data_IF_919034662219
#
_entry.id   IF_919034662219
#
_cell.length_a   1.000
_cell.length_b   1.000
_cell.length_c   1.000
_cell.angle_alpha   90.00
_cell.angle_beta   90.00
_cell.angle_gamma   90.00
#
_symmetry.space_group_name_H-M   'P 1'
#
loop_
_entity.id
_entity.type
_entity.pdbx_description
1 polymer ?
#
# COMPACT_ATOMS: atom_id res chain seq x y z
N UNK A 1 34.62 -9.77 -15.11
CA UNK A 1 33.57 -10.74 -14.93
C UNK A 1 34.00 -12.17 -16.03
N UNK A 2 33.88 -13.07 -15.32
CA UNK A 2 34.29 -13.99 -16.17
C UNK A 2 32.67 -14.43 -16.51
N UNK A 3 32.32 -14.49 -17.60
CA UNK A 3 31.11 -15.16 -18.20
C UNK A 3 31.39 -16.57 -18.24
N UNK A 4 30.77 -17.41 -17.45
CA UNK A 4 31.02 -18.70 -17.62
C UNK A 4 30.31 -19.33 -19.42
N UNK A 5 31.46 -18.99 -19.89
CA UNK A 5 30.84 -19.28 -21.69
C UNK A 5 30.68 -20.64 -21.71
N UNK A 6 30.50 -21.90 -20.96
CA UNK A 6 29.80 -23.20 -20.87
C UNK A 6 28.47 -23.61 -20.36
N UNK A 7 27.53 -22.65 -20.18
CA UNK A 7 25.89 -22.58 -19.79
C UNK A 7 25.50 -23.07 -20.95
N UNK A 8 24.97 -24.25 -20.89
CA UNK A 8 23.68 -24.54 -21.90
C UNK A 8 22.64 -23.56 -21.37
N UNK A 9 21.64 -22.86 -22.35
CA UNK A 9 20.54 -22.49 -22.63
C UNK A 9 19.52 -23.02 -22.08
N UNK A 10 18.74 -23.23 -21.08
CA UNK A 10 17.76 -23.41 -20.19
C UNK A 10 16.18 -22.57 -21.18
N UNK A 11 15.57 -23.29 -21.76
CA UNK A 11 14.16 -23.20 -21.97
C UNK A 11 13.19 -23.23 -20.89
N UNK A 12 12.82 -22.08 -20.68
CA UNK A 12 11.72 -22.14 -18.93
C UNK A 12 10.46 -22.60 -19.93
N UNK A 13 9.84 -23.55 -19.42
CA UNK A 13 8.53 -24.26 -19.26
C UNK A 13 7.67 -24.24 -18.25
N UNK A 14 7.77 -23.95 -17.49
CA UNK A 14 6.78 -24.24 -16.36
C UNK A 14 7.44 -22.51 -14.71
N UNK A 15 6.22 -22.38 -14.27
CA UNK A 15 6.72 -20.85 -13.55
C UNK A 15 7.86 -21.91 -12.36
N UNK A 16 7.89 -22.96 -11.93
CA UNK A 16 9.32 -24.03 -11.21
C UNK A 16 10.66 -23.38 -11.83
N UNK A 17 10.43 -23.26 -13.18
CA UNK A 17 11.65 -23.14 -14.34
C UNK A 17 11.92 -21.97 -13.71
N UNK A 18 11.50 -20.91 -14.20
CA UNK A 18 11.50 -19.99 -13.38
C UNK A 18 12.34 -19.45 -12.13
N UNK A 19 11.55 -20.14 -10.73
CA UNK A 19 11.91 -20.52 -9.83
C UNK A 19 13.71 -20.67 -9.73
N UNK A 20 14.07 -21.65 -10.56
CA UNK A 20 14.97 -22.67 -10.50
C UNK A 20 16.15 -21.60 -11.19
N UNK A 21 15.64 -21.09 -12.22
CA UNK A 21 16.87 -20.19 -12.67
C UNK A 21 17.26 -19.29 -11.52
N UNK A 22 16.48 -18.11 -11.13
CA UNK A 22 16.99 -17.48 -9.95
C UNK A 22 17.42 -17.69 -9.02
N UNK A 23 17.07 -19.06 -8.73
CA UNK A 23 18.07 -19.46 -7.44
C UNK A 23 19.47 -20.18 -7.99
N UNK A 24 19.24 -20.61 -9.02
CA UNK A 24 20.43 -21.15 -9.68
C UNK A 24 21.38 -19.55 -9.25
N UNK A 25 20.79 -18.64 -9.70
CA UNK A 25 21.20 -16.97 -10.49
C UNK A 25 22.16 -16.69 -9.05
N UNK A 26 21.36 -16.68 -7.59
CA UNK A 26 21.16 -16.37 -6.23
C UNK A 26 22.66 -17.04 -5.87
N UNK A 27 22.41 -18.71 -5.86
CA UNK A 27 23.12 -19.96 -5.47
C UNK A 27 24.99 -19.80 -5.67
N UNK A 28 25.05 -18.80 -6.96
CA UNK A 28 26.18 -18.70 -7.53
C UNK A 28 27.33 -17.32 -6.62
N UNK A 29 26.59 -16.73 -5.69
CA UNK A 29 27.46 -15.99 -4.78
C UNK A 29 27.12 -15.65 -4.00
N UNK A 30 27.00 -16.92 -3.06
CA UNK A 30 26.03 -17.15 -1.66
C UNK A 30 26.56 -16.20 -0.42
N UNK A 31 27.82 -15.25 -0.90
CA UNK A 31 28.10 -14.48 -0.07
C UNK A 31 27.96 -13.17 -0.20
N UNK A 32 27.21 -12.63 -1.36
CA UNK A 32 26.57 -11.57 -2.08
C UNK A 32 25.15 -11.23 -1.43
N UNK A 33 24.71 -10.14 -0.88
CA UNK A 33 23.68 -10.30 -0.04
C UNK A 33 22.71 -9.43 -1.06
N UNK A 34 21.44 -10.34 -0.92
CA UNK A 34 20.46 -10.60 -2.05
C UNK A 34 19.46 -9.08 -2.09
N UNK A 35 19.11 -8.43 -3.50
CA UNK A 35 18.90 -7.53 -3.59
C UNK A 35 17.25 -7.21 -2.85
N UNK A 36 16.72 -7.06 -1.96
CA UNK A 36 15.15 -6.47 -1.44
C UNK A 36 15.00 -5.42 -2.03
N UNK A 37 14.11 -5.54 -2.81
CA UNK A 37 13.95 -3.53 -2.56
C UNK A 37 13.13 -3.41 -1.15
N UNK A 38 13.33 -1.96 -0.54
CA UNK A 38 13.19 -1.44 0.55
C UNK A 38 11.65 -0.59 -0.41
N UNK A 39 10.26 -1.26 0.67
CA UNK A 39 9.18 -0.11 0.41
C UNK A 39 9.68 1.26 -0.03
N UNK A 40 9.35 1.62 -0.78
CA UNK A 40 9.27 3.42 -1.40
C UNK A 40 8.91 4.67 -0.58
N UNK A 41 10.03 4.88 0.08
CA UNK A 41 9.00 6.45 1.33
C UNK A 41 8.05 6.79 0.74
N UNK A 42 6.87 6.45 1.88
CA UNK A 42 5.57 6.77 1.46
C UNK A 42 5.65 8.44 1.76
N UNK A 43 6.64 8.95 2.54
CA UNK A 43 6.33 10.66 3.24
C UNK A 43 7.14 11.26 2.45
N UNK A 44 8.00 10.74 1.51
CA UNK A 44 8.74 11.37 0.05
C UNK A 44 7.35 12.56 -0.65
N UNK A 45 7.37 13.32 -0.60
CA UNK A 45 6.20 13.94 -1.28
C UNK A 45 7.43 14.23 -2.65
N UNK A 46 6.08 14.87 -3.43
CA UNK A 46 7.26 14.89 -5.02
C UNK A 46 7.85 16.12 -5.45
N UNK A 47 8.48 16.29 -6.29
CA UNK A 47 9.50 17.26 -6.57
C UNK A 47 8.20 18.83 -6.62
N UNK A 48 7.23 18.94 -7.28
CA UNK A 48 6.72 19.44 -6.86
C UNK A 48 6.54 20.62 -5.38
N UNK A 49 6.30 19.85 -4.68
CA UNK A 49 6.41 20.69 -3.25
C UNK A 49 7.73 21.39 -2.89
N UNK A 50 8.72 20.49 -3.46
CA UNK A 50 10.03 21.52 -3.36
C UNK A 50 10.53 22.76 -3.23
N UNK A 51 9.90 23.54 -3.64
CA UNK A 51 10.07 25.27 -3.40
C UNK A 51 11.78 25.52 -2.89
N UNK A 52 12.36 26.28 -3.14
CA UNK A 52 13.15 26.85 -3.01
C UNK A 52 13.11 27.84 -2.04
N UNK A 53 13.33 27.80 -1.04
CA UNK A 53 12.90 29.28 0.29
C UNK A 53 13.33 30.68 -0.33
N UNK A 54 14.05 31.01 -0.81
CA UNK A 54 14.81 31.92 -1.17
C UNK A 54 14.76 31.52 -3.12
N UNK A 55 14.49 32.81 -3.68
CA UNK A 55 14.56 32.89 -5.03
C UNK A 55 15.66 33.96 -5.56
N UNK A 56 16.93 33.68 -5.42
CA UNK A 56 17.98 34.73 -5.84
C UNK A 56 17.93 35.47 -7.00
N UNK A 57 16.93 34.96 -8.37
CA UNK A 57 17.12 35.65 -9.52
C UNK A 57 15.35 36.88 -9.44
N UNK A 58 15.22 37.25 -8.52
CA UNK A 58 14.02 38.08 -9.11
C UNK A 58 14.87 39.81 -9.01
N UNK A 59 14.12 40.05 -10.51
CA UNK A 59 13.99 41.32 -10.59
C UNK A 59 13.17 42.05 -9.93
N UNK A 60 13.91 43.67 -10.15
CA UNK A 60 12.85 44.85 -9.66
C UNK A 60 11.30 44.74 -10.34
N UNK A 61 10.48 44.95 -9.50
CA UNK A 61 9.12 44.70 -9.51
C UNK A 61 8.74 45.87 -10.98
N UNK A 62 9.26 46.90 -11.35
CA UNK A 62 9.01 47.58 -12.38
C UNK A 62 10.26 47.34 -13.70
N UNK A 63 10.55 46.10 -13.35
CA UNK A 63 11.63 45.95 -14.74
C UNK A 63 11.04 45.02 -16.34
N UNK A 64 10.97 45.56 -17.04
CA UNK A 64 10.52 44.97 -17.89
C UNK A 64 10.90 43.32 -17.99
N UNK A 65 9.82 42.64 -18.86
CA UNK A 65 9.95 41.67 -19.47
C UNK A 65 10.98 41.01 -19.79
N UNK A 66 11.71 39.99 -19.43
CA UNK A 66 13.14 39.31 -20.02
C UNK A 66 12.75 38.06 -20.97
N UNK A 67 13.50 38.07 -21.79
CA UNK A 67 13.59 36.86 -22.44
C UNK A 67 13.36 35.58 -22.04
N UNK A 68 13.86 35.38 -20.64
CA UNK A 68 13.81 34.04 -20.00
C UNK A 68 12.23 34.30 -19.28
N UNK A 69 11.77 35.15 -18.96
CA UNK A 69 10.63 35.39 -17.97
C UNK A 69 9.57 33.83 -18.97
N UNK A 70 9.12 33.67 -19.84
CA UNK A 70 8.78 33.30 -20.59
C UNK A 70 8.71 31.33 -19.88
N UNK A 71 10.00 31.04 -19.63
CA UNK A 71 10.50 29.65 -19.67
C UNK A 71 10.53 29.71 -18.21
N UNK A 72 10.55 30.70 -17.09
CA UNK A 72 10.23 30.70 -15.43
C UNK A 72 8.94 30.51 -15.04
N UNK A 73 8.05 31.33 -16.10
CA UNK A 73 6.51 31.04 -15.91
C UNK A 73 5.88 29.64 -16.32
N UNK A 74 6.76 28.98 -17.54
CA UNK A 74 6.11 27.78 -17.96
C UNK A 74 6.61 26.28 -16.80
N UNK A 75 7.76 26.64 -16.19
CA UNK A 75 8.15 25.66 -15.28
C UNK A 75 7.36 26.20 -14.09
N UNK A 76 7.12 27.10 -13.40
CA UNK A 76 6.14 27.22 -12.27
C UNK A 76 4.98 26.54 -12.85
N UNK A 77 4.37 26.91 -13.71
CA UNK A 77 2.76 26.86 -13.93
C UNK A 77 2.98 25.03 -14.06
N UNK A 78 3.62 23.73 -14.47
CA UNK A 78 3.52 22.92 -14.68
C UNK A 78 4.17 22.76 -13.36
N UNK A 79 4.75 22.73 -12.41
CA UNK A 79 5.10 22.52 -11.37
C UNK A 79 3.27 22.74 -10.41
N UNK A 80 3.01 23.54 -10.01
CA UNK A 80 1.58 24.09 -9.69
C UNK A 80 0.55 23.31 -9.87
N UNK A 81 0.71 23.02 -11.17
CA UNK A 81 -0.66 21.87 -11.84
C UNK A 81 -0.20 20.14 -11.34
N UNK A 82 1.04 19.95 -11.32
CA UNK A 82 1.32 18.90 -10.71
C UNK A 82 1.27 18.70 -9.22
N UNK A 83 1.29 20.13 -8.73
CA UNK A 83 0.93 19.74 -7.11
C UNK A 83 -0.43 20.17 -6.81
N UNK A 84 -1.33 20.42 -7.49
CA UNK A 84 -2.48 20.59 -7.31
C UNK A 84 -3.35 19.48 -7.50
N UNK A 85 -3.13 18.78 -8.83
CA UNK A 85 -3.58 17.34 -9.40
C UNK A 85 -3.21 16.40 -7.94
N UNK A 86 -1.54 16.48 -7.68
CA UNK A 86 -1.40 15.60 -6.58
C UNK A 86 -2.39 15.81 -5.33
N UNK A 87 -2.72 16.87 -4.78
CA UNK A 87 -3.25 17.19 -3.62
C UNK A 87 -4.61 16.59 -3.99
N UNK A 88 -5.29 17.04 -5.01
CA UNK A 88 -6.90 16.39 -5.17
C UNK A 88 -6.70 14.78 -5.32
N UNK A 89 -5.77 14.32 -5.73
CA UNK A 89 -5.95 13.14 -5.97
C UNK A 89 -5.24 12.32 -4.53
N UNK A 90 -4.70 12.97 -3.81
CA UNK A 90 -4.71 12.61 -2.29
C UNK A 90 -5.88 12.40 -1.27
N UNK A 91 -6.28 13.35 -1.56
CA UNK A 91 -7.95 14.17 -0.50
C UNK A 91 -9.14 13.08 -1.26
N UNK A 92 -8.72 12.81 -2.46
CA UNK A 92 -10.08 11.84 -2.97
C UNK A 92 -9.80 10.11 -2.76
N UNK A 93 -8.53 9.97 -2.47
CA UNK A 93 -7.67 8.64 -2.18
C UNK A 93 -8.14 8.70 -0.40
N UNK A 94 -7.69 9.87 0.14
CA UNK A 94 -7.92 9.79 2.06
C UNK A 94 -9.74 9.29 2.13
N UNK A 95 -10.81 10.52 1.35
CA UNK A 95 -12.14 10.16 1.20
C UNK A 95 -12.52 8.35 0.80
N UNK A 96 -12.11 7.84 0.05
CA UNK A 96 -12.36 6.46 -0.27
C UNK A 96 -12.06 5.82 0.49
N UNK A 97 -10.79 6.05 0.97
CA UNK A 97 -9.96 5.21 2.29
C UNK A 97 -10.96 4.84 3.74
N UNK A 98 -11.31 6.03 3.88
CA UNK A 98 -12.51 6.47 5.14
C UNK A 98 -13.73 5.83 5.02
N UNK A 99 -14.42 6.52 4.20
CA UNK A 99 -15.49 5.76 3.58
C UNK A 99 -15.51 3.61 3.07
N UNK A 100 -14.41 3.10 2.96
CA UNK A 100 -14.28 1.73 2.76
C UNK A 100 -14.04 1.35 4.36
N UNK A 101 -13.35 1.93 5.14
CA UNK A 101 -12.91 2.24 6.68
C UNK A 101 -14.02 1.50 7.61
N UNK A 102 -15.13 2.88 7.11
CA UNK A 102 -16.26 2.73 7.65
C UNK A 102 -17.00 1.92 7.58
N UNK A 103 -17.47 1.54 6.33
CA UNK A 103 -18.44 0.40 5.10
C UNK A 103 -17.86 -1.04 6.14
N UNK A 104 -16.49 -0.95 6.32
CA UNK A 104 -15.95 -2.47 6.87
C UNK A 104 -16.50 -2.72 8.18
N UNK A 105 -15.78 -1.40 8.69
CA UNK A 105 -16.56 -1.51 10.42
C UNK A 105 -17.75 -1.74 10.72
N UNK A 106 -18.99 -1.09 10.02
CA UNK A 106 -20.37 -1.44 9.60
C UNK A 106 -20.56 -2.76 9.64
N UNK A 107 -20.25 -3.50 8.23
CA UNK A 107 -20.25 -4.79 7.92
C UNK A 107 -19.89 -6.14 9.50
N UNK A 108 -18.23 -5.48 10.19
CA UNK A 108 -18.42 -6.49 11.20
C UNK A 108 -19.14 -6.53 12.26
N UNK A 109 -19.61 -5.00 12.69
CA UNK A 109 -20.66 -4.75 13.58
C UNK A 109 -22.06 -5.65 13.36
N UNK A 110 -22.39 -5.75 12.27
CA UNK A 110 -23.44 -6.26 11.88
C UNK A 110 -23.51 -7.67 12.15
N UNK A 111 -22.37 -8.24 11.16
CA UNK A 111 -21.80 -10.19 11.59
C UNK A 111 -21.65 -10.48 12.90
N UNK A 112 -21.35 -9.28 13.87
CA UNK A 112 -20.75 -9.65 15.21
C UNK A 112 -22.12 -9.58 16.25
N UNK A 113 -23.25 -8.71 15.42
CA UNK A 113 -24.41 -8.58 16.19
C UNK A 113 -25.00 -9.99 15.55
N UNK A 114 -24.95 -10.50 14.11
CA UNK A 114 -25.78 -11.50 14.27
C UNK A 114 -25.01 -12.89 15.01
N UNK A 115 -23.83 -13.23 14.97
CA UNK A 115 -23.40 -14.19 15.20
C UNK A 115 -23.15 -13.87 17.28
N UNK A 116 -23.75 -13.11 17.48
CA UNK A 116 -23.41 -13.06 19.26
C UNK A 116 -25.52 -13.51 19.21
N UNK A 117 -26.05 -13.29 18.65
CA UNK A 117 -27.75 -13.27 18.66
C UNK A 117 -27.99 -14.71 18.49
N UNK A 118 -26.97 -15.52 17.91
CA UNK A 118 -26.90 -17.12 17.15
C UNK A 118 -26.48 -17.82 18.37
N UNK A 119 -25.39 -17.53 19.09
CA UNK A 119 -24.62 -17.59 19.83
C UNK A 119 -25.39 -17.79 21.25
N UNK A 120 -26.33 -16.77 21.63
CA UNK A 120 -27.38 -16.74 22.67
C UNK A 120 -27.78 -17.77 22.60
N UNK A 121 -28.67 -17.80 21.59
CA UNK A 121 -29.49 -18.98 21.50
C UNK A 121 -28.73 -20.34 21.71
N UNK A 122 -27.97 -20.59 21.02
CA UNK A 122 -27.30 -22.27 21.35
C UNK A 122 -26.77 -22.11 22.60
N UNK A 123 -26.15 -20.81 23.53
CA UNK A 123 -26.15 -20.90 25.12
C UNK A 123 -27.45 -21.54 25.64
N UNK A 124 -28.36 -20.66 25.55
CA UNK A 124 -29.62 -20.74 25.94
C UNK A 124 -29.96 -22.21 26.32
N UNK A 125 -29.95 -23.00 24.53
CA UNK A 125 -30.40 -24.19 24.80
C UNK A 125 -29.23 -25.25 25.38
N UNK A 126 -28.13 -25.11 25.42
CA UNK A 126 -27.00 -25.83 26.37
C UNK A 126 -27.53 -25.75 27.61
N UNK A 127 -27.67 -24.56 27.96
CA UNK A 127 -28.25 -24.41 29.52
C UNK A 127 -29.33 -25.18 30.09
N UNK A 128 -30.34 -25.46 29.12
CA UNK A 128 -31.96 -25.91 29.12
C UNK A 128 -31.19 -27.33 29.23
N UNK A 129 -30.87 -27.96 28.34
CA UNK A 129 -30.04 -29.20 28.32
C UNK A 129 -29.64 -30.13 29.49
N UNK A 130 -28.59 -29.21 29.70
CA UNK A 130 -27.49 -29.21 31.02
C UNK A 130 -28.64 -29.25 32.25
N UNK A 131 -29.48 -28.37 32.60
CA UNK A 131 -30.57 -28.80 33.50
C UNK A 131 -31.54 -29.53 33.66
N UNK A 132 -31.77 -29.89 32.38
CA UNK A 132 -33.00 -31.06 32.11
C UNK A 132 -31.77 -32.38 33.03
N UNK A 133 -30.64 -32.57 32.25
CA UNK A 133 -29.94 -33.99 32.67
C UNK A 133 -29.50 -33.79 33.80
N UNK A 134 -29.42 -32.33 34.59
CA UNK A 134 -29.77 -32.63 36.36
C UNK A 134 -30.55 -33.05 36.78
N UNK A 135 -31.67 -32.92 36.71
CA UNK A 135 -33.13 -33.13 37.04
C UNK A 135 -33.59 -34.44 37.03
N UNK A 136 -33.01 -35.29 35.74
CA UNK A 136 -32.78 -36.43 35.72
C UNK A 136 -31.79 -37.50 36.71
N UNK A 137 -30.89 -36.76 36.75
CA UNK A 137 -30.02 -37.31 37.82
C UNK A 137 -30.55 -37.33 39.27
N UNK A 138 -30.91 -36.54 39.58
CA UNK A 138 -31.73 -36.31 40.80
C UNK A 138 -32.77 -37.04 41.28
N UNK A 139 -33.65 -37.79 40.15
CA UNK A 139 -34.50 -38.59 40.60
C UNK A 139 -34.51 -39.68 39.99
N UNK A 140 -33.20 -40.39 39.94
CA UNK A 140 -32.51 -41.53 39.90
C UNK A 140 -32.08 -41.64 41.86
#
# INVERSE_FOLDING_TARGET
>A
RQRDENRPIRVIRNAADLQRMHLDKLMRKPDKPAFVPVKPDLDKLPQCFRAPEIVRNVWGSSAGVGSGDFHVYRGIRRREYERQKYTKEQIEKEEKDMEHQERMIRNAKEAEERTAKRRAKRMKKKERGKRAKREVKKEE
#
